data_IF_066550651855
#
_entry.id   IF_066550651855
#
_cell.length_a   1.000
_cell.length_b   1.000
_cell.length_c   1.000
_cell.angle_alpha   90.00
_cell.angle_beta   90.00
_cell.angle_gamma   90.00
#
_symmetry.space_group_name_H-M   'P 1'
#
loop_
_entity.id
_entity.type
_entity.pdbx_description
1 polymer ?
#
# COMPACT_ATOMS: atom_id res chain seq x y z
N UNK A 1 8.31 3.09 -20.10
CA UNK A 1 7.82 4.23 -19.00
C UNK A 1 8.25 3.72 -17.23
N UNK A 2 8.34 5.02 -16.95
CA UNK A 2 8.52 4.41 -15.49
C UNK A 2 7.10 4.62 -14.43
N UNK A 3 6.89 3.16 -13.94
CA UNK A 3 5.89 2.87 -12.90
C UNK A 3 5.97 3.77 -11.95
N UNK A 4 4.56 4.38 -11.44
CA UNK A 4 4.76 5.33 -9.99
C UNK A 4 4.28 4.48 -9.02
N UNK A 5 5.27 4.56 -8.05
CA UNK A 5 5.01 3.40 -6.63
C UNK A 5 3.71 4.02 -5.64
N UNK A 6 3.50 2.95 -5.10
CA UNK A 6 2.14 3.22 -4.62
C UNK A 6 2.34 2.74 -3.56
N UNK A 7 2.15 3.31 -2.21
CA UNK A 7 1.78 2.73 -1.06
C UNK A 7 0.81 2.96 -0.52
N UNK A 8 -0.12 1.77 0.72
CA UNK A 8 -1.11 1.43 0.69
C UNK A 8 -1.17 1.78 1.88
N UNK A 9 -1.79 3.03 3.10
CA UNK A 9 -2.20 2.45 4.56
C UNK A 9 -3.43 2.15 4.74
N UNK A 10 -3.56 1.29 5.91
CA UNK A 10 -4.62 0.55 6.08
C UNK A 10 -4.90 -0.67 5.42
N UNK A 11 -3.81 -1.93 5.61
CA UNK A 11 -3.92 -2.31 4.80
C UNK A 11 -5.02 -3.63 5.05
N UNK A 12 -5.97 -3.94 6.01
CA UNK A 12 -6.87 -4.56 6.11
C UNK A 12 -7.78 -5.12 5.01
N UNK A 13 -8.15 -4.05 4.50
CA UNK A 13 -8.78 -4.61 2.96
C UNK A 13 -8.09 -4.24 1.89
N UNK A 14 -6.72 -4.83 1.78
CA UNK A 14 -5.93 -4.44 0.45
C UNK A 14 -6.51 -5.35 -0.23
N UNK A 15 -6.67 -6.01 -0.33
CA UNK A 15 -7.54 -7.44 -1.64
C UNK A 15 -8.28 -6.67 -1.97
N UNK A 16 -9.83 -6.61 -1.43
CA UNK A 16 -10.79 -5.77 -2.03
C UNK A 16 -9.91 -4.51 -3.28
N UNK A 17 -9.93 -3.46 -2.49
CA UNK A 17 -9.32 -2.19 -3.06
C UNK A 17 -8.23 -2.83 -4.78
N UNK A 18 -7.16 -3.58 -4.32
CA UNK A 18 -6.61 -3.74 -5.08
C UNK A 18 -7.24 -4.46 -6.36
N UNK A 19 -8.09 -5.21 -6.09
CA UNK A 19 -8.94 -5.76 -7.40
C UNK A 19 -9.98 -4.89 -7.94
N UNK A 20 -10.40 -4.10 -6.99
CA UNK A 20 -11.50 -3.05 -7.58
C UNK A 20 -10.72 -1.82 -8.70
N UNK A 21 -8.95 -1.53 -8.38
CA UNK A 21 -8.63 -0.82 -8.93
C UNK A 21 -7.38 -0.85 -10.04
N UNK A 22 -7.08 -2.54 -9.91
CA UNK A 22 -6.18 -2.81 -10.95
C UNK A 22 -6.52 -2.64 -12.35
N UNK A 23 -7.41 -2.49 -12.96
CA UNK A 23 -7.55 -1.83 -13.82
C UNK A 23 -6.79 -0.11 -14.05
N UNK A 24 -6.32 0.12 -12.91
CA UNK A 24 -5.87 1.79 -13.18
C UNK A 24 -4.62 1.59 -12.61
N UNK A 25 -4.29 0.70 -12.27
CA UNK A 25 -3.01 0.18 -11.78
C UNK A 25 -2.27 -0.13 -13.02
N UNK A 26 -2.19 -0.16 -13.84
CA UNK A 26 -1.44 -0.31 -15.65
C UNK A 26 -0.26 0.57 -15.46
N UNK A 27 -0.37 1.73 -14.74
CA UNK A 27 0.88 2.46 -14.80
C UNK A 27 1.47 3.07 -13.16
N UNK A 28 0.89 1.90 -12.52
CA UNK A 28 1.25 1.77 -10.91
C UNK A 28 1.56 0.60 -10.73
N UNK A 29 2.59 0.96 -9.09
CA UNK A 29 3.39 -0.55 -8.69
C UNK A 29 2.98 -0.47 -7.58
N UNK A 30 2.71 -1.26 -6.73
CA UNK A 30 2.49 -1.28 -5.33
C UNK A 30 3.87 -1.57 -5.01
N UNK A 31 4.08 -1.18 -4.10
CA UNK A 31 6.10 -1.06 -3.56
C UNK A 31 5.94 -1.29 -2.05
N UNK A 32 4.85 -0.61 -0.78
CA UNK A 32 4.90 -0.83 0.13
C UNK A 32 3.33 -0.99 0.83
N UNK A 33 3.36 -1.47 1.80
CA UNK A 33 2.14 -0.92 3.10
C UNK A 33 1.97 -1.10 4.35
N UNK A 34 0.96 -0.42 4.81
CA UNK A 34 1.23 0.35 6.25
C UNK A 34 0.04 0.23 7.03
N UNK A 35 0.10 0.21 7.99
CA UNK A 35 -1.54 -0.46 9.29
C UNK A 35 -0.61 0.17 10.36
N UNK A 36 -1.50 0.87 11.34
CA UNK A 36 -1.18 0.93 12.23
C UNK A 36 -0.91 -0.31 12.98
N UNK A 37 -1.62 -1.52 13.03
CA UNK A 37 -1.04 -2.87 13.06
C UNK A 37 0.02 -3.71 12.43
N UNK A 38 0.83 -3.43 12.84
CA UNK A 38 2.36 -4.15 12.22
C UNK A 38 2.14 -5.97 11.70
N UNK A 39 1.65 -6.26 13.06
CA UNK A 39 1.31 -7.96 12.12
C UNK A 39 0.55 -7.54 10.61
N UNK A 40 -0.78 -6.73 10.66
CA UNK A 40 -1.47 -6.79 9.85
C UNK A 40 -0.67 -6.59 8.69
N UNK A 41 0.16 -5.54 8.56
CA UNK A 41 0.91 -4.97 7.35
C UNK A 41 2.20 -5.99 7.06
N UNK A 42 2.70 -6.47 7.80
CA UNK A 42 3.47 -7.89 7.80
C UNK A 42 2.95 -8.77 6.73
N UNK A 43 1.46 -9.13 7.34
CA UNK A 43 1.28 -10.54 6.31
C UNK A 43 0.56 -9.95 4.87
N UNK A 44 0.27 -8.75 4.87
CA UNK A 44 -0.55 -8.33 3.74
C UNK A 44 0.76 -8.43 2.72
N UNK A 45 1.70 -7.67 3.27
CA UNK A 45 3.36 -6.99 2.63
C UNK A 45 3.42 -8.74 1.70
N UNK A 46 3.81 -9.50 2.45
CA UNK A 46 3.94 -10.81 2.26
C UNK A 46 3.12 -11.64 1.10
N UNK A 47 1.77 -11.05 1.36
CA UNK A 47 0.88 -11.97 0.42
C UNK A 47 1.44 -11.00 -1.34
N UNK A 48 1.53 -9.73 -0.93
CA UNK A 48 1.64 -8.78 -2.02
C UNK A 48 3.20 -9.07 -2.19
N UNK A 49 4.01 -9.92 -2.07
CA UNK A 49 5.72 -9.49 -2.16
C UNK A 49 6.36 -8.23 -1.60
N UNK A 50 5.52 -7.27 -1.37
CA UNK A 50 6.14 -6.34 -1.17
C UNK A 50 6.79 -5.48 0.46
N UNK A 51 6.76 -4.15 1.05
CA UNK A 51 7.83 -4.20 1.72
C UNK A 51 6.44 -3.66 2.86
N UNK A 52 6.62 -3.69 4.08
CA UNK A 52 5.84 -3.36 5.47
C UNK A 52 6.35 -2.50 5.93
N UNK A 53 5.67 -1.44 6.00
CA UNK A 53 6.49 0.03 6.85
C UNK A 53 5.11 0.45 7.85
N UNK A 54 6.03 1.20 8.77
CA UNK A 54 4.94 2.07 9.73
C UNK A 54 5.01 3.21 8.76
N UNK A 55 3.33 3.89 9.14
CA UNK A 55 2.54 5.15 8.25
C UNK A 55 3.79 5.75 8.17
N UNK A 56 4.17 6.44 9.07
CA UNK A 56 5.83 8.07 9.51
C UNK A 56 6.40 7.09 7.93
N UNK A 57 6.97 5.69 8.16
CA UNK A 57 8.30 5.43 7.18
C UNK A 57 7.29 5.60 5.71
N UNK A 58 6.50 4.95 5.85
CA UNK A 58 5.66 4.90 4.28
C UNK A 58 5.91 6.38 3.85
N UNK A 59 5.07 7.58 4.22
CA UNK A 59 4.81 8.72 4.01
C UNK A 59 6.47 9.32 3.68
N UNK A 60 7.27 8.78 4.04
CA UNK A 60 8.97 9.25 4.13
C UNK A 60 9.74 8.65 2.88
N UNK A 61 8.58 7.62 2.71
CA UNK A 61 9.92 6.63 1.43
C UNK A 61 9.69 7.52 -0.07
N UNK A 62 10.95 7.63 -0.67
CA UNK A 62 11.18 8.02 -1.84
C UNK A 62 10.33 7.36 -2.73
N UNK A 63 10.48 6.19 -2.94
CA UNK A 63 10.23 5.23 -3.99
C UNK A 63 8.23 5.02 -4.10
N UNK A 64 7.75 5.49 -3.32
CA UNK A 64 6.35 6.22 -3.15
C UNK A 64 6.13 7.30 -3.87
N UNK A 65 4.84 7.49 -4.62
CA UNK A 65 4.49 8.66 -5.29
C UNK A 65 2.87 8.83 -4.83
N UNK A 66 2.29 7.72 -5.09
CA UNK A 66 1.08 7.65 -4.64
C UNK A 66 0.84 7.08 -3.55
N UNK A 67 0.52 8.11 -2.39
CA UNK A 67 -0.76 7.40 -0.91
C UNK A 67 -1.92 6.70 -1.64
N UNK A 68 -2.33 5.71 -1.06
CA UNK A 68 -3.84 5.14 -0.97
C UNK A 68 -3.90 5.09 0.37
N UNK A 69 -5.33 5.56 0.89
CA UNK A 69 -5.34 5.47 2.48
C UNK A 69 -6.66 4.96 2.77
N UNK A 70 -6.66 3.93 3.00
CA UNK A 70 -7.99 2.74 3.09
C UNK A 70 -8.78 3.55 4.99
N UNK A 71 -7.74 3.65 5.73
CA UNK A 71 -8.50 4.02 6.75
C UNK A 71 -9.80 4.54 7.29
N UNK A 72 -10.63 4.44 7.74
CA UNK A 72 -11.76 4.37 7.89
C UNK A 72 -12.07 5.65 8.88
N UNK A 73 -12.00 6.53 8.58
CA UNK A 73 -12.20 8.19 9.58
C UNK A 73 -13.07 7.50 10.64
N UNK A 74 -12.88 7.57 12.04
CA UNK A 74 -13.73 7.48 12.82
C UNK A 74 -14.90 7.81 13.23
#
# INVERSE_FOLDING_TARGET
>A
MTQLGVGIIGCGNISTTYLQFAPIFKSLKLVAVADINMDTARAQAANYGVRAETVDDLLAAKDVDVIVNLTIPA
#
